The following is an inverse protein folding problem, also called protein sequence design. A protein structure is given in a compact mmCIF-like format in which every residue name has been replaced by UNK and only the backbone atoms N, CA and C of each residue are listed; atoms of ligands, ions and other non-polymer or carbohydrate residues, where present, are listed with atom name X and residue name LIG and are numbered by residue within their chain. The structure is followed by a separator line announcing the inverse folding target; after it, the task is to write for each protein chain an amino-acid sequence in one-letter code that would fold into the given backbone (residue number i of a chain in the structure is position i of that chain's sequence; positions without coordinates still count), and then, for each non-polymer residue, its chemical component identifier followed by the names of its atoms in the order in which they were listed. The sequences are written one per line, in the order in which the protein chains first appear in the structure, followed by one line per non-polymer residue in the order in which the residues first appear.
data_IF_350199646323
#
_entry.id   IF_350199646323
#
_cell.length_a   1.000
_cell.length_b   1.000
_cell.length_c   1.000
_cell.angle_alpha   90.00
_cell.angle_beta   90.00
_cell.angle_gamma   90.00
#
_symmetry.space_group_name_H-M   'P 1'
#
loop_
_entity.id
_entity.type
_entity.pdbx_description
1 polymer ?
#
# COMPACT_ATOMS: atom_id res chain seq x y z
N UNK A 1 14.53 -6.33 -8.36
CA UNK A 1 15.21 -5.49 -7.32
C UNK A 1 16.48 -5.46 -7.59
N UNK A 2 17.13 -6.78 -6.89
CA UNK A 2 18.59 -6.91 -6.51
C UNK A 2 19.20 -6.96 -8.36
N UNK A 3 18.80 -8.01 -9.27
CA UNK A 3 19.06 -7.52 -10.13
C UNK A 3 19.37 -6.57 -11.16
N UNK A 4 18.28 -5.61 -10.53
CA UNK A 4 18.19 -4.19 -11.55
C UNK A 4 19.17 -3.09 -11.00
N UNK A 5 19.34 -2.93 -9.29
CA UNK A 5 19.83 -1.85 -8.61
C UNK A 5 20.99 -2.56 -7.62
N UNK A 6 20.74 -3.70 -7.40
CA UNK A 6 21.76 -4.88 -6.34
C UNK A 6 23.16 -3.82 -6.99
N UNK A 7 24.05 -5.12 -6.15
CA UNK A 7 24.35 -5.61 -5.16
C UNK A 7 23.70 -4.95 -3.77
N UNK A 8 22.71 -5.22 -3.08
CA UNK A 8 22.51 -5.15 -1.79
C UNK A 8 23.38 -6.20 -0.62
N UNK A 9 23.57 -5.59 0.58
CA UNK A 9 23.70 -6.04 1.73
C UNK A 9 22.77 -7.00 2.40
N UNK A 10 21.74 -6.23 2.18
CA UNK A 10 20.59 -6.94 3.35
C UNK A 10 19.18 -6.19 2.36
N UNK A 11 18.32 -6.93 2.78
CA UNK A 11 16.70 -6.52 2.57
C UNK A 11 15.77 -6.56 3.52
N UNK A 12 15.61 -5.91 4.06
CA UNK A 12 14.73 -6.07 5.39
C UNK A 12 13.20 -5.72 4.75
N UNK A 13 12.84 -6.43 5.59
CA UNK A 13 10.86 -6.67 5.68
C UNK A 13 10.04 -6.62 6.91
N UNK A 14 9.64 -5.32 7.01
CA UNK A 14 9.37 -4.23 8.26
C UNK A 14 7.68 -4.44 7.77
N UNK A 15 6.45 -5.12 7.88
CA UNK A 15 5.11 -4.81 6.91
C UNK A 15 4.48 -4.25 8.49
N UNK A 16 5.34 -3.58 9.72
CA UNK A 16 4.58 -3.38 10.75
C UNK A 16 3.98 -1.79 10.61
N UNK A 17 2.72 -1.30 10.23
CA UNK A 17 2.26 -0.11 9.81
C UNK A 17 1.34 0.12 11.67
N UNK A 18 1.79 1.14 12.71
CA UNK A 18 1.23 1.82 13.40
C UNK A 18 0.12 1.84 14.01
N UNK A 19 -0.18 3.07 12.76
CA UNK A 19 -1.83 3.71 12.67
C UNK A 19 -3.02 2.52 12.03
N UNK A 20 -2.48 1.76 11.39
CA UNK A 20 -3.12 1.01 10.84
C UNK A 20 -3.39 -0.23 11.84
N UNK A 21 -2.54 0.08 13.10
CA UNK A 21 -2.61 -1.54 14.35
C UNK A 21 -2.19 -2.56 13.45
N UNK A 22 -0.74 -2.43 12.95
CA UNK A 22 -0.27 -3.91 11.88
C UNK A 22 1.15 -3.58 12.74
N UNK A 23 1.46 -4.91 13.58
CA UNK A 23 2.43 -5.32 14.36
C UNK A 23 3.04 -6.71 13.59
N UNK A 24 4.57 -7.03 14.25
CA UNK A 24 5.04 -8.10 14.16
C UNK A 24 5.71 -8.81 15.38
N UNK A 25 5.45 -9.47 15.74
CA UNK A 25 5.95 -10.58 17.31
C UNK A 25 6.54 -11.85 16.86
N UNK A 26 7.64 -11.82 17.01
CA UNK A 26 8.33 -13.16 17.47
C UNK A 26 7.95 -13.67 15.60
N UNK A 27 8.06 -12.86 14.80
CA UNK A 27 7.90 -13.01 13.23
C UNK A 27 6.67 -13.50 13.07
N UNK A 28 5.36 -13.23 13.66
CA UNK A 28 4.06 -13.50 12.73
C UNK A 28 3.83 -12.03 13.04
N UNK A 29 2.39 -11.82 11.90
CA UNK A 29 2.11 -10.38 11.53
C UNK A 29 1.14 -10.37 11.93
N UNK A 30 0.60 -9.41 12.63
CA UNK A 30 -0.71 -8.78 13.25
C UNK A 30 -1.87 -8.01 12.96
N UNK A 31 -2.66 -7.50 12.48
CA UNK A 31 -3.84 -6.72 12.23
C UNK A 31 -4.87 -6.73 13.25
N UNK A 32 -4.64 -5.29 14.10
CA UNK A 32 -5.43 -4.80 15.45
C UNK A 32 -5.65 -6.48 16.51
N UNK A 33 -4.65 -7.01 16.59
CA UNK A 33 -4.54 -8.29 17.51
C UNK A 33 -4.62 -9.60 16.80
N UNK A 34 -5.09 -9.49 15.96
CA UNK A 34 -5.74 -10.99 15.08
C UNK A 34 -4.21 -11.40 14.25
N UNK A 35 -4.08 -12.94 13.96
CA UNK A 35 -3.24 -12.73 13.15
C UNK A 35 -3.80 -12.75 12.04
N UNK A 36 -2.79 -12.18 11.17
CA UNK A 36 -2.99 -11.65 9.92
C UNK A 36 -3.68 -12.82 9.05
N UNK A 37 -3.90 -13.95 8.71
CA UNK A 37 -3.91 -15.34 8.35
C UNK A 37 -5.77 -15.41 8.62
N UNK A 38 -6.04 -14.71 9.64
CA UNK A 38 -7.87 -15.13 10.20
C UNK A 38 -7.98 -13.96 9.20
N UNK A 39 -7.59 -12.41 9.03
CA UNK A 39 -8.22 -11.41 8.88
C UNK A 39 -8.74 -11.68 7.39
N UNK A 40 -9.33 -10.60 7.04
CA UNK A 40 -10.03 -10.32 5.67
C UNK A 40 -9.36 -10.06 4.78
N UNK A 41 -7.98 -10.02 4.77
CA UNK A 41 -6.55 -9.90 3.97
C UNK A 41 -6.04 -10.95 3.80
N UNK A 42 -6.08 -11.97 4.44
CA UNK A 42 -5.77 -13.45 3.83
C UNK A 42 -6.85 -14.10 2.75
N UNK A 43 -8.05 -13.48 2.68
CA UNK A 43 -9.08 -13.99 1.67
C UNK A 43 -9.05 -13.39 0.41
N UNK A 44 -8.24 -12.60 0.44
CA UNK A 44 -7.84 -11.95 -1.06
C UNK A 44 -7.39 -13.03 -2.22
N UNK A 45 -7.81 -13.36 -3.39
CA UNK A 45 -7.72 -13.91 -4.32
C UNK A 45 -6.46 -13.85 -4.57
N UNK A 46 -5.92 -12.79 -5.34
CA UNK A 46 -4.32 -12.82 -5.53
C UNK A 46 -3.56 -13.00 -4.74
N UNK A 47 -3.23 -11.80 -3.81
CA UNK A 47 -2.52 -11.47 -2.54
C UNK A 47 -2.56 -12.30 -1.45
N UNK A 48 -3.71 -12.93 -1.14
CA UNK A 48 -4.15 -13.88 0.00
C UNK A 48 -2.93 -14.67 0.10
N UNK A 49 -3.10 -15.52 1.53
CA UNK A 49 -1.85 -15.92 2.41
C UNK A 49 -2.85 -17.05 3.45
N UNK A 50 -2.08 -18.59 3.70
CA UNK A 50 -2.46 -19.16 4.63
C UNK A 50 -1.96 -18.89 5.96
N UNK A 51 -0.84 -18.20 6.24
CA UNK A 51 0.08 -18.35 7.40
C UNK A 51 0.48 -16.55 7.93
N UNK A 52 0.29 -16.69 9.28
CA UNK A 52 0.80 -15.43 9.87
C UNK A 52 2.43 -15.17 9.73
N UNK A 53 3.01 -16.09 9.26
CA UNK A 53 4.38 -16.01 9.79
C UNK A 53 5.23 -15.55 8.50
N UNK A 54 5.77 -14.44 8.71
CA UNK A 54 6.42 -13.81 7.74
C UNK A 54 7.38 -14.05 7.15
N UNK A 55 8.27 -15.26 7.45
CA UNK A 55 9.39 -16.01 6.92
C UNK A 55 8.42 -17.24 6.05
N UNK A 56 8.13 -17.73 6.17
CA UNK A 56 6.84 -18.30 5.68
C UNK A 56 6.20 -17.94 4.70
N UNK A 57 6.08 -16.84 4.41
CA UNK A 57 4.90 -15.40 3.35
C UNK A 57 6.07 -15.15 2.36
N UNK A 58 7.14 -14.99 2.93
CA UNK A 58 8.26 -14.48 2.19
C UNK A 58 8.96 -15.58 1.70
N UNK A 59 9.09 -16.56 2.16
CA UNK A 59 9.71 -18.07 1.40
C UNK A 59 8.44 -18.63 0.23
N UNK A 60 7.40 -18.55 0.51
CA UNK A 60 6.04 -19.17 -0.56
C UNK A 60 6.33 -18.02 -1.22
N UNK A 61 6.54 -16.96 -1.45
CA UNK A 61 6.34 -15.75 -2.64
C UNK A 61 7.44 -15.60 -3.39
N UNK A 62 8.56 -15.82 -2.50
CA UNK A 62 9.50 -16.18 -3.37
C UNK A 62 10.05 -17.35 -4.07
N UNK A 63 9.32 -18.33 -4.64
CA UNK A 63 9.39 -19.90 -5.20
C UNK A 63 10.51 -20.19 -5.06
N UNK A 64 11.04 -20.31 -3.93
CA UNK A 64 11.92 -20.87 -3.58
C UNK A 64 13.55 -20.44 -4.27
N UNK A 65 13.34 -19.32 -4.08
CA UNK A 65 14.82 -18.65 -4.89
C UNK A 65 15.90 -17.99 -3.74
N UNK A 66 15.08 -18.76 -2.44
CA UNK A 66 15.65 -17.80 -1.23
C UNK A 66 15.48 -19.15 -0.15
N UNK A 67 16.26 -19.56 0.17
CA UNK A 67 16.37 -20.59 1.29
C UNK A 67 15.81 -20.15 2.71
N UNK A 68 14.83 -21.17 2.93
CA UNK A 68 14.18 -20.89 4.38
C UNK A 68 15.35 -20.48 5.62
N UNK A 69 15.94 -21.09 5.94
CA UNK A 69 17.36 -21.26 7.06
C UNK A 69 17.46 -19.85 6.77
N UNK A 70 18.03 -19.15 5.55
CA UNK A 70 18.98 -18.16 5.70
C UNK A 70 17.78 -16.91 5.44
N UNK A 71 16.89 -16.80 5.74
CA UNK A 71 16.06 -15.58 6.37
C UNK A 71 15.93 -15.72 7.86
N UNK A 72 16.55 -14.32 8.08
CA UNK A 72 16.97 -14.41 9.88
C UNK A 72 15.28 -13.79 9.87
N UNK A 73 15.43 -13.35 11.46
CA UNK A 73 14.59 -12.42 12.61
C UNK A 73 15.51 -11.63 13.65
N UNK A 74 15.00 -10.31 13.31
CA UNK A 74 15.20 -9.64 14.22
C UNK A 74 14.35 -9.35 15.26
N UNK A 75 14.33 -9.80 16.74
CA UNK A 75 13.15 -9.83 17.48
C UNK A 75 13.26 -9.00 18.53
N UNK A 76 11.61 -8.89 19.18
CA UNK A 76 11.99 -7.36 19.70
C UNK A 76 12.57 -7.52 21.10
N UNK A 77 13.01 -8.27 21.86
CA UNK A 77 13.86 -8.77 22.42
C UNK A 77 15.22 -8.19 22.51
N UNK A 78 16.15 -8.17 20.86
CA UNK A 78 17.16 -7.46 20.82
C UNK A 78 17.04 -6.20 20.71
N UNK A 79 15.66 -5.57 19.99
CA UNK A 79 15.81 -4.31 19.87
C UNK A 79 15.41 -3.32 21.18
N UNK A 80 14.87 -4.60 22.29
CA UNK A 80 14.89 -3.51 23.68
C UNK A 80 16.36 -3.47 24.96
N UNK A 81 17.13 -4.61 24.35
CA UNK A 81 18.46 -4.51 24.45
C UNK A 81 19.86 -3.18 24.25
N UNK A 82 19.22 -2.57 22.97
CA UNK A 82 19.58 -1.17 22.85
C UNK A 82 19.82 0.08 24.01
N UNK A 83 18.92 0.47 25.01
CA UNK A 83 19.39 0.74 26.27
C UNK A 83 19.94 0.49 27.31
N UNK A 84 20.56 -0.77 27.47
CA UNK A 84 22.06 -1.00 28.11
C UNK A 84 23.15 -0.60 27.40
N UNK A 85 24.09 0.18 28.03
CA UNK A 85 25.44 0.14 27.54
C UNK A 85 26.48 -1.40 27.14
N UNK A 86 25.99 -2.28 26.69
CA UNK A 86 25.88 -3.43 26.21
C UNK A 86 25.91 -3.19 24.60
N UNK A 87 26.32 -2.77 24.29
CA UNK A 87 27.18 -2.59 23.02
C UNK A 87 26.34 -3.27 22.01
N UNK A 88 25.02 -2.95 21.29
CA UNK A 88 24.83 -3.02 20.25
C UNK A 88 24.81 -4.41 19.71
N UNK A 89 24.31 -5.62 20.18
CA UNK A 89 23.83 -6.66 19.38
C UNK A 89 22.92 -6.64 17.97
N UNK A 90 21.93 -5.75 18.04
CA UNK A 90 21.62 -5.45 16.96
C UNK A 90 22.08 -4.28 15.77
N UNK A 91 22.84 -3.81 16.10
CA UNK A 91 23.69 -2.80 15.18
C UNK A 91 24.82 -3.58 14.90
N UNK A 92 25.63 -4.39 15.21
CA UNK A 92 27.16 -5.41 14.94
C UNK A 92 25.88 -6.95 13.68
N UNK A 93 25.10 -7.52 14.60
CA UNK A 93 23.81 -7.94 13.37
C UNK A 93 23.87 -7.85 12.01
N UNK A 94 23.37 -6.70 12.14
CA UNK A 94 23.14 -5.41 11.05
C UNK A 94 24.36 -5.21 10.18
N UNK A 95 25.18 -5.33 10.31
CA UNK A 95 26.98 -4.90 10.23
C UNK A 95 27.37 -5.68 9.34
N UNK A 96 27.19 -7.43 10.02
CA UNK A 96 28.00 -8.42 9.31
C UNK A 96 26.73 -8.93 8.44
N UNK A 97 25.49 -8.41 7.94
CA UNK A 97 24.94 -8.61 6.96
C UNK A 97 25.22 -8.86 5.62
N UNK A 98 25.47 -9.55 4.85
CA UNK A 98 25.85 -9.76 3.63
C UNK A 98 25.46 -10.35 2.32
N UNK A 99 25.51 -10.33 0.98
CA UNK A 99 25.20 -10.95 -0.18
C UNK A 99 23.19 -11.24 -0.05
N UNK A 100 22.88 -9.57 -0.02
CA UNK A 100 21.20 -9.60 0.41
C UNK A 100 20.71 -10.47 1.02
N UNK A 101 21.35 -10.88 2.41
CA UNK A 101 20.59 -11.61 3.37
C UNK A 101 19.36 -10.83 3.65
N UNK A 102 18.64 -11.87 3.76
CA UNK A 102 16.75 -11.34 4.21
C UNK A 102 16.83 -11.36 5.37
N UNK A 103 15.82 -10.52 6.36
CA UNK A 103 15.87 -10.14 7.72
C UNK A 103 14.41 -9.23 7.77
N UNK A 104 13.44 -10.22 8.51
CA UNK A 104 12.18 -9.88 9.21
C UNK A 104 12.63 -9.22 10.15
N UNK A 105 11.85 -7.78 10.79
CA UNK A 105 12.21 -6.86 11.70
C UNK A 105 10.39 -7.28 12.41
N UNK A 106 10.74 -7.39 13.82
CA UNK A 106 9.59 -7.45 14.32
C UNK A 106 9.53 -6.17 15.60
N UNK A 107 8.26 -5.21 15.15
CA UNK A 107 8.11 -3.77 15.48
C UNK A 107 6.54 -3.95 16.35
N UNK A 108 6.72 -3.24 17.35
CA UNK A 108 5.28 -3.34 17.95
C UNK A 108 5.22 -1.74 18.08
N UNK A 109 5.72 -1.21 17.89
CA UNK A 109 6.09 0.32 18.66
C UNK A 109 6.78 1.26 17.96
N UNK A 110 6.62 2.63 17.53
CA UNK A 110 7.54 3.60 17.03
C UNK A 110 9.15 3.70 18.06
N UNK A 111 8.77 3.23 19.25
CA UNK A 111 10.42 3.27 20.03
C UNK A 111 10.99 2.61 19.76
N UNK A 112 10.96 1.18 19.22
CA UNK A 112 11.64 0.12 18.59
C UNK A 112 12.31 0.62 16.89
N UNK A 113 11.14 1.03 16.45
CA UNK A 113 11.36 1.09 14.90
C UNK A 113 12.41 2.47 14.65
N UNK A 114 12.26 3.13 15.42
CA UNK A 114 13.81 4.41 15.73
C UNK A 114 14.55 4.28 16.05
N UNK A 115 14.81 3.26 17.06
CA UNK A 115 16.10 2.41 17.69
C UNK A 115 16.44 1.87 16.49
N UNK A 116 15.91 0.64 15.65
CA UNK A 116 16.15 0.47 14.29
C UNK A 116 16.89 1.27 13.13
N UNK A 117 15.54 2.41 13.02
CA UNK A 117 16.18 3.71 12.31
C UNK A 117 17.66 4.20 12.33
N UNK A 118 17.87 4.35 13.70
CA UNK A 118 19.09 5.06 13.91
C UNK A 118 20.34 4.08 13.77
N UNK A 119 19.90 2.54 13.74
CA UNK A 119 21.18 1.48 13.27
C UNK A 119 21.30 1.87 11.74
N UNK A 120 20.33 1.67 11.23
CA UNK A 120 19.88 1.90 9.65
C UNK A 120 21.03 2.94 9.00
N UNK A 121 20.72 4.21 9.57
CA UNK A 121 21.01 5.57 9.24
C UNK A 121 22.52 5.48 9.74
N UNK A 122 23.25 4.87 10.59
CA UNK A 122 24.75 5.01 10.60
C UNK A 122 25.46 3.93 9.87
N UNK A 123 24.40 2.73 9.42
CA UNK A 123 25.13 1.69 8.52
C UNK A 123 24.92 1.55 7.38
N UNK A 124 24.23 2.88 6.75
CA UNK A 124 24.09 2.84 5.96
C UNK A 124 24.78 3.62 4.80
N UNK A 125 25.97 4.28 5.65
CA UNK A 125 27.36 5.18 4.84
C UNK A 125 28.23 3.79 4.16
N UNK A 126 28.36 2.99 4.88
CA UNK A 126 29.09 1.48 4.57
C UNK A 126 28.22 0.80 4.23
N UNK A 127 27.51 0.40 3.97
CA UNK A 127 26.15 -1.19 3.65
C UNK A 127 24.94 -0.41 2.72
N UNK A 128 24.62 -1.26 1.94
CA UNK A 128 23.68 -1.31 1.13
C UNK A 128 22.19 -1.83 1.45
N UNK A 129 21.58 -1.22 1.57
CA UNK A 129 20.22 -1.97 2.39
C UNK A 129 18.78 -1.76 1.08
N UNK A 130 18.16 -2.87 0.96
CA UNK A 130 16.78 -2.42 0.50
C UNK A 130 15.41 -2.55 1.84
N UNK A 131 14.50 -2.24 1.77
CA UNK A 131 13.40 -2.08 2.68
C UNK A 131 11.77 -2.72 1.50
N UNK A 132 11.48 -3.54 2.31
CA UNK A 132 10.34 -3.67 2.07
C UNK A 132 9.25 -3.54 3.15
N UNK A 133 8.68 -2.36 3.21
CA UNK A 133 8.08 -1.79 4.49
C UNK A 133 6.93 -1.40 3.92
N UNK A 134 6.05 -1.43 5.66
CA UNK A 134 4.83 0.24 5.09
C UNK A 134 5.05 1.55 5.78
N UNK A 135 4.23 1.97 6.07
CA UNK A 135 4.72 3.60 5.98
C UNK A 135 5.10 3.93 7.17
N UNK A 136 5.09 3.32 8.43
CA UNK A 136 5.19 3.90 9.77
C UNK A 136 6.94 3.86 9.73
N UNK A 137 7.91 2.71 9.12
CA UNK A 137 9.01 3.00 8.55
C UNK A 137 9.69 4.04 7.94
N UNK A 138 8.91 4.48 7.11
CA UNK A 138 9.38 5.32 6.24
C UNK A 138 9.10 6.96 6.90
N UNK A 139 8.57 6.93 8.04
CA UNK A 139 8.25 8.50 8.74
C UNK A 139 9.16 8.08 10.33
N UNK A 140 9.52 7.26 10.18
CA UNK A 140 10.65 7.22 11.22
C UNK A 140 12.09 7.02 10.32
N UNK A 141 12.64 6.70 9.36
CA UNK A 141 14.05 6.80 8.49
C UNK A 141 14.27 7.73 8.48
N UNK A 142 12.93 8.42 7.96
CA UNK A 142 13.31 9.99 7.17
C UNK A 142 12.97 11.05 8.41
N UNK A 143 12.66 11.09 9.57
CA UNK A 143 12.70 11.48 10.84
C UNK A 143 11.26 13.28 10.49
N UNK A 144 10.70 11.92 9.54
CA UNK A 144 9.54 13.49 9.16
C UNK A 144 8.48 13.43 10.51
N UNK A 145 8.17 14.62 11.05
CA UNK A 145 7.11 14.60 12.14
C UNK A 145 6.06 14.72 12.09
N UNK A 146 4.89 14.45 12.54
CA UNK A 146 3.64 14.81 11.75
C UNK A 146 3.29 16.11 11.50
N UNK A 147 2.52 16.34 10.71
CA UNK A 147 2.40 17.59 10.49
C UNK A 147 0.74 17.88 11.06
N UNK A 148 0.97 18.68 12.05
CA UNK A 148 -0.07 19.14 12.95
C UNK A 148 -0.93 20.53 12.21
N UNK A 149 -0.47 20.90 11.06
CA UNK A 149 -1.44 21.92 10.52
C UNK A 149 -2.57 21.51 10.09
N UNK A 150 -3.59 22.35 10.44
CA UNK A 150 -4.93 22.19 10.11
C UNK A 150 -5.82 22.08 8.89
N UNK A 151 -6.62 21.62 8.41
CA UNK A 151 -7.45 21.47 7.57
C UNK A 151 -7.41 22.71 6.35
N UNK A 152 -7.36 24.12 6.96
CA UNK A 152 -6.59 25.41 6.76
C UNK A 152 -5.93 25.14 5.34
N UNK A 153 -5.17 24.81 5.88
CA UNK A 153 -3.32 24.73 4.89
C UNK A 153 -3.48 23.88 3.76
N UNK A 154 -4.80 23.10 3.55
CA UNK A 154 -4.96 22.32 2.39
C UNK A 154 -5.74 24.23 0.99
N UNK A 155 -6.23 24.12 2.04
CA UNK A 155 -6.95 25.51 1.19
C UNK A 155 -6.46 26.21 0.46
N UNK A 156 -4.91 26.41 0.90
CA UNK A 156 -4.07 27.45 -0.08
C UNK A 156 -3.29 26.81 -1.33
N UNK A 157 -3.70 25.71 -1.49
CA UNK A 157 -3.02 24.50 -2.05
C UNK A 157 -4.27 24.39 -3.22
N UNK A 158 -5.00 24.49 -2.95
CA UNK A 158 -6.60 24.31 -4.19
C UNK A 158 -6.00 25.51 -4.92
N UNK A 159 -6.67 25.43 -6.05
CA UNK A 159 -6.71 26.37 -7.54
C UNK A 159 -8.03 26.70 -7.46
N UNK A 160 -7.75 27.80 -7.80
CA UNK A 160 -8.54 29.23 -8.20
C UNK A 160 -8.77 29.62 -9.11
N UNK A 161 -10.35 29.98 -9.77
CA UNK A 161 -10.68 30.92 -10.92
C UNK A 161 -10.07 32.03 -10.76
N UNK A 162 -9.78 32.60 -12.21
CA UNK A 162 -10.17 34.72 -12.14
C UNK A 162 -10.59 35.17 -11.13
N UNK A 163 -11.96 34.60 -10.78
CA UNK A 163 -12.65 35.93 -9.72
C UNK A 163 -12.08 35.09 -8.40
N UNK A 164 -11.34 34.34 -8.10
CA UNK A 164 -10.79 34.09 -6.49
C UNK A 164 -11.29 32.83 -6.18
N UNK A 165 -12.65 32.46 -7.08
CA UNK A 165 -13.83 31.11 -6.35
C UNK A 165 -12.80 29.58 -6.23
N UNK A 166 -12.87 28.94 -5.75
CA UNK A 166 -12.11 27.48 -5.69
C UNK A 166 -13.04 26.81 -6.81
N UNK A 167 -11.75 26.19 -7.47
CA UNK A 167 -11.99 25.38 -8.94
C UNK A 167 -12.84 24.24 -8.06
N UNK A 168 -13.93 22.91 -8.56
CA UNK A 168 -13.85 22.11 -8.85
C UNK A 168 -13.08 20.89 -8.08
N UNK A 169 -12.67 19.96 -7.94
CA UNK A 169 -11.78 19.04 -7.09
C UNK A 169 -12.73 17.75 -8.62
N UNK A 170 -11.95 16.74 -8.89
CA UNK A 170 -12.18 15.27 -9.17
C UNK A 170 -11.74 14.11 -8.35
N UNK A 171 -12.54 13.53 -8.30
CA UNK A 171 -12.36 12.30 -7.11
C UNK A 171 -12.21 10.87 -8.22
N UNK A 172 -11.59 9.89 -8.16
CA UNK A 172 -11.27 8.60 -8.48
C UNK A 172 -11.25 7.38 -7.32
N UNK A 173 -12.19 6.32 -7.55
CA UNK A 173 -12.28 6.01 -6.03
C UNK A 173 -12.24 3.92 -7.30
N UNK A 174 -10.99 3.69 -7.11
CA UNK A 174 -11.45 2.22 -7.85
C UNK A 174 -11.52 1.05 -6.60
N UNK A 175 -10.92 1.22 -5.18
CA UNK A 175 -11.20 0.35 -4.50
C UNK A 175 -12.60 0.23 -3.78
N UNK A 176 -13.09 -1.14 -3.92
CA UNK A 176 -14.34 -1.50 -3.70
C UNK A 176 -14.44 -2.46 -2.67
N UNK A 177 -13.63 -2.35 -1.71
CA UNK A 177 -13.32 -3.26 -0.60
C UNK A 177 -14.39 -2.53 0.44
N UNK A 178 -15.21 -3.26 1.30
CA UNK A 178 -16.18 -2.80 2.22
C UNK A 178 -15.85 -1.48 2.77
N UNK A 179 -14.93 -1.25 3.26
CA UNK A 179 -14.44 -0.32 4.07
C UNK A 179 -14.37 1.14 3.10
N UNK A 180 -13.87 0.80 2.20
CA UNK A 180 -14.22 2.16 1.43
C UNK A 180 -15.25 2.23 0.25
N UNK A 181 -16.20 1.34 0.51
CA UNK A 181 -17.88 1.15 0.09
C UNK A 181 -18.21 2.55 0.92
N UNK A 182 -18.08 1.97 2.25
CA UNK A 182 -18.34 2.66 3.58
C UNK A 182 -18.31 3.70 3.89
N UNK A 183 -16.87 4.29 3.38
CA UNK A 183 -16.23 5.38 3.51
C UNK A 183 -17.11 6.74 2.28
N UNK A 184 -17.02 5.76 0.95
CA UNK A 184 -17.99 6.40 -0.19
C UNK A 184 -19.33 7.06 0.29
N UNK A 185 -19.96 6.09 0.99
CA UNK A 185 -21.15 6.22 0.93
C UNK A 185 -21.39 7.53 2.02
N UNK A 186 -20.96 7.74 2.98
CA UNK A 186 -20.71 8.38 4.34
C UNK A 186 -20.22 10.11 3.30
N UNK A 187 -19.05 10.15 2.49
CA UNK A 187 -18.78 11.11 1.88
C UNK A 187 -19.64 11.47 0.76
N UNK A 188 -20.51 10.68 0.22
CA UNK A 188 -21.96 11.40 -0.97
C UNK A 188 -22.54 11.81 0.04
N UNK A 189 -22.92 11.42 1.12
CA UNK A 189 -23.97 12.19 2.58
C UNK A 189 -23.87 13.66 2.88
N UNK A 190 -22.15 14.01 3.11
CA UNK A 190 -22.39 15.32 3.12
C UNK A 190 -21.31 15.91 2.84
N UNK A 191 -21.23 15.89 1.54
CA UNK A 191 -20.57 16.27 0.52
C UNK A 191 -21.58 17.02 -0.59
N UNK A 192 -21.30 18.32 -1.39
CA UNK A 192 -22.35 18.46 -2.75
C UNK A 192 -21.14 17.56 -4.09
N UNK A 193 -20.95 16.72 -3.97
CA UNK A 193 -20.04 16.04 -5.07
C UNK A 193 -21.21 15.13 -5.89
N UNK A 194 -21.12 15.26 -7.01
CA UNK A 194 -21.47 14.29 -7.64
C UNK A 194 -21.24 12.78 -7.84
N UNK A 195 -21.79 12.09 -7.57
CA UNK A 195 -21.27 10.58 -8.03
C UNK A 195 -21.48 10.19 -9.67
N UNK A 196 -20.48 9.41 -9.98
CA UNK A 196 -20.58 8.92 -11.15
C UNK A 196 -19.92 6.78 -11.30
N UNK A 197 -20.98 6.04 -11.46
CA UNK A 197 -20.49 4.93 -11.22
C UNK A 197 -20.13 4.59 -13.17
N UNK A 198 -18.68 4.18 -12.97
CA UNK A 198 -18.10 3.16 -14.18
C UNK A 198 -18.59 1.72 -13.56
N UNK A 199 -19.30 1.51 -14.22
CA UNK A 199 -19.81 0.12 -14.65
C UNK A 199 -18.69 -1.01 -14.78
N UNK A 200 -18.03 -1.47 -14.24
CA UNK A 200 -16.73 -2.51 -14.28
C UNK A 200 -17.52 -3.92 -14.94
N UNK A 201 -18.63 -4.10 -14.46
CA UNK A 201 -19.23 -5.29 -15.51
C UNK A 201 -19.62 -5.03 -17.05
N UNK A 202 -20.22 -4.33 -17.19
CA UNK A 202 -20.18 -3.55 -18.86
C UNK A 202 -19.23 -3.51 -19.05
N UNK A 203 -17.63 -2.70 -18.71
CA UNK A 203 -16.66 -2.68 -18.91
C UNK A 203 -16.07 -4.15 -19.36
N UNK A 204 -16.28 -4.71 -18.52
CA UNK A 204 -16.26 -6.43 -18.98
C UNK A 204 -16.07 -7.15 -20.40
N UNK A 205 -17.62 -6.68 -20.37
CA UNK A 205 -18.54 -7.36 -20.97
C UNK A 205 -18.17 -6.58 -22.60
N UNK A 206 -17.66 -5.27 -22.28
CA UNK A 206 -17.05 -4.90 -24.35
C UNK A 206 -15.56 -5.27 -24.35
N UNK A 207 -14.60 -5.30 -23.44
CA UNK A 207 -13.63 -5.82 -23.52
C UNK A 207 -13.41 -7.19 -24.31
N UNK A 208 -14.48 -7.73 -23.78
CA UNK A 208 -14.31 -9.39 -24.50
C UNK A 208 -14.84 -9.40 -25.61
N UNK A 209 -15.80 -8.37 -26.25
CA UNK A 209 -16.21 -8.32 -27.92
C UNK A 209 -14.69 -8.37 -28.99
N UNK A 210 -14.86 -8.84 -30.44
CA UNK A 210 -13.92 -9.00 -30.78
C UNK A 210 -13.82 -7.47 -31.79
N UNK A 211 -14.68 -6.56 -31.64
CA UNK A 211 -14.90 -5.39 -32.26
C UNK A 211 -14.85 -4.26 -31.47
N UNK A 212 -14.12 -4.47 -29.93
CA UNK A 212 -13.87 -3.66 -28.65
C UNK A 212 -13.68 -2.24 -29.03
N UNK A 213 -13.11 -1.64 -29.72
CA UNK A 213 -12.11 -0.29 -29.45
C UNK A 213 -13.29 0.35 -29.53
N UNK A 214 -14.42 0.59 -30.77
CA UNK A 214 -15.11 1.47 -30.73
C UNK A 214 -16.48 1.82 -29.75
N UNK A 215 -16.82 0.36 -29.10
CA UNK A 215 -17.85 0.55 -28.38
C UNK A 215 -16.65 0.91 -26.86
N UNK A 216 -15.25 0.84 -26.53
CA UNK A 216 -14.74 1.37 -25.67
C UNK A 216 -14.54 2.68 -25.21
N UNK A 217 -13.95 3.41 -27.07
CA UNK A 217 -14.26 4.63 -27.04
C UNK A 217 -15.84 5.03 -26.65
N UNK A 218 -16.76 4.58 -27.18
CA UNK A 218 -17.90 5.14 -27.05
C UNK A 218 -18.33 5.30 -25.17
N UNK A 219 -18.30 4.07 -24.88
CA UNK A 219 -18.04 4.08 -23.28
C UNK A 219 -17.43 5.04 -22.75
N UNK A 220 -15.48 5.16 -23.20
CA UNK A 220 -15.29 6.27 -22.36
C UNK A 220 -15.70 7.94 -22.49
N UNK A 221 -15.96 7.85 -24.31
CA UNK A 221 -16.90 9.50 -24.31
C UNK A 221 -18.11 9.56 -23.62
N UNK A 222 -19.02 8.58 -23.00
CA UNK A 222 -20.33 8.59 -22.66
C UNK A 222 -20.06 8.98 -20.69
N UNK A 223 -18.74 8.43 -20.12
CA UNK A 223 -18.34 8.87 -19.13
C UNK A 223 -17.52 10.23 -18.78
N UNK A 224 -16.61 10.77 -20.29
CA UNK A 224 -16.12 12.39 -20.13
C UNK A 224 -17.20 13.13 -20.18
N UNK A 225 -18.75 12.74 -20.71
CA UNK A 225 -19.10 13.93 -21.07
C UNK A 225 -19.81 13.75 -19.96
N UNK A 226 -20.18 13.14 -18.95
CA UNK A 226 -20.63 13.21 -17.48
C UNK A 226 -19.76 13.99 -17.02
N UNK A 227 -18.39 13.85 -16.48
CA UNK A 227 -17.69 14.29 -15.92
C UNK A 227 -17.73 15.98 -16.11
N UNK A 228 -17.31 16.15 -17.72
CA UNK A 228 -17.48 17.51 -18.65
C UNK A 228 -18.82 18.33 -17.98
N UNK A 229 -19.61 17.89 -17.97
CA UNK A 229 -21.13 18.56 -17.74
C UNK A 229 -21.06 18.45 -16.31
N UNK A 230 -20.92 17.96 -15.40
CA UNK A 230 -20.53 18.09 -13.86
C UNK A 230 -19.46 19.62 -13.37
N UNK A 231 -18.30 19.45 -14.07
CA UNK A 231 -17.39 20.48 -13.85
C UNK A 231 -18.16 21.86 -14.60
N UNK A 232 -18.31 21.73 -15.92
CA UNK A 232 -18.76 22.91 -16.07
C UNK A 232 -20.40 23.64 -15.07
N UNK A 233 -20.68 23.11 -14.83
CA UNK A 233 -21.73 23.37 -13.34
C UNK A 233 -21.07 23.56 -11.80
N UNK A 234 -19.56 23.81 -11.90
CA UNK A 234 -19.04 24.04 -10.81
C UNK A 234 -18.86 23.08 -9.95
N UNK A 235 -19.60 21.92 -9.43
CA UNK A 235 -19.47 20.61 -9.34
C UNK A 235 -18.27 19.63 -9.56
N UNK A 236 -17.89 19.25 -8.20
CA UNK A 236 -17.15 18.52 -8.08
C UNK A 236 -17.52 16.80 -8.76
N UNK A 237 -16.89 16.20 -9.52
CA UNK A 237 -17.76 14.73 -9.86
C UNK A 237 -16.65 13.56 -9.12
N UNK A 238 -17.14 12.57 -8.67
CA UNK A 238 -16.56 11.20 -8.02
C UNK A 238 -16.96 10.03 -9.43
N UNK A 239 -16.05 9.91 -9.86
CA UNK A 239 -16.07 8.71 -10.20
C UNK A 239 -15.55 7.31 -9.43
N UNK A 240 -16.47 6.15 -9.01
CA UNK A 240 -16.41 5.34 -8.80
C UNK A 240 -16.28 4.10 -9.32
N UNK A 241 -16.01 3.10 -9.35
CA UNK A 241 -16.15 1.60 -9.64
C UNK A 241 -17.25 1.05 -8.91
N UNK A 242 -17.87 0.11 -9.97
CA UNK A 242 -18.72 -0.71 -8.84
C UNK A 242 -18.46 -1.58 -7.62
N UNK A 243 -19.12 -1.22 -7.26
CA UNK A 243 -18.93 -2.01 -5.64
C UNK A 243 -19.27 -4.05 -5.73
N UNK A 244 -18.93 -4.35 -6.54
CA UNK A 244 -19.03 -5.57 -6.37
C UNK A 244 -17.82 -5.68 -7.14
N UNK A 245 -17.57 -7.11 -6.62
CA UNK A 245 -16.03 -7.66 -7.03
C UNK A 245 -16.71 -8.49 -8.63
N UNK A 246 -15.34 -8.06 -9.46
CA UNK A 246 -15.68 -8.76 -10.82
C UNK A 246 -14.73 -10.04 -10.20
N UNK A 247 -15.20 -11.53 -10.72
CA UNK A 247 -14.39 -12.63 -10.30
C UNK A 247 -14.19 -13.27 -11.40
N UNK A 248 -13.27 -13.71 -12.05
CA UNK A 248 -12.49 -14.87 -13.06
C UNK A 248 -11.82 -15.54 -13.04
N UNK A 249 -12.38 -16.90 -13.93
CA UNK A 249 -11.53 -18.20 -13.44
C UNK A 249 -9.94 -18.45 -13.29
N UNK A 250 -9.61 -17.70 -14.12
CA UNK A 250 -8.17 -17.22 -14.19
C UNK A 250 -7.67 -16.49 -13.47
N UNK A 251 -6.29 -16.86 -12.92
CA UNK A 251 -5.48 -15.48 -12.04
C UNK A 251 -5.12 -14.47 -13.09
N UNK A 252 -4.75 -14.83 -14.36
CA UNK A 252 -3.84 -14.12 -15.19
C UNK A 252 -4.85 -13.25 -16.05
N UNK A 253 -6.02 -14.18 -15.89
CA UNK A 253 -7.06 -13.10 -16.91
C UNK A 253 -7.78 -12.11 -15.92
N UNK A 254 -7.53 -12.61 -14.66
CA UNK A 254 -8.01 -11.29 -13.84
C UNK A 254 -7.42 -10.39 -13.53
N UNK A 255 -5.76 -10.38 -13.50
CA UNK A 255 -4.57 -9.54 -13.42
C UNK A 255 -4.80 -8.66 -14.72
N UNK A 256 -4.91 -9.10 -15.99
CA UNK A 256 -5.04 -8.77 -17.51
C UNK A 256 -6.48 -7.63 -17.17
N UNK A 257 -7.65 -7.99 -17.00
CA UNK A 257 -8.28 -7.35 -16.55
C UNK A 257 -8.60 -6.31 -15.49
N UNK A 258 -7.88 -6.19 -14.50
CA UNK A 258 -7.58 -5.09 -13.57
C UNK A 258 -6.60 -3.93 -14.44
N UNK A 259 -5.01 -5.09 -15.08
CA UNK A 259 -4.37 -3.57 -15.53
C UNK A 259 -5.20 -2.43 -17.00
N UNK A 260 -6.07 -3.39 -17.85
CA UNK A 260 -7.15 -2.85 -18.62
C UNK A 260 -8.02 -1.75 -18.15
N UNK A 261 -8.61 -2.03 -16.81
CA UNK A 261 -9.31 -1.37 -16.34
C UNK A 261 -8.62 0.02 -16.08
N UNK A 262 -7.63 -0.38 -15.47
CA UNK A 262 -6.16 1.34 -14.84
C UNK A 262 -6.17 1.53 -16.21
N UNK A 263 -5.78 1.12 -16.89
CA UNK A 263 -5.27 1.97 -18.40
C UNK A 263 -6.85 2.96 -18.97
N UNK A 264 -7.81 2.21 -18.37
CA UNK A 264 -8.99 2.82 -19.00
C UNK A 264 -9.19 4.43 -18.57
N UNK A 265 -9.23 4.25 -16.70
CA UNK A 265 -9.44 5.07 -16.01
C UNK A 265 -8.24 5.91 -16.26
#
# INVERSE_FOLDING_TARGET
MNDCLGPFDATFHIPAFIEGKRMTIDGDHFVDNVPVSQTIFAKDKIFGYKTSNVKQLLFQKCKSQIKFNDIQNLKISELKVLESKEKNIVFNKIRNLKENSHVIVDIENYSQLEKFSLSIKKLSKQKKFLFRTAASFISSISAVKDNPKEPFFYSLIRRKNREKKFLPGFLVIGSYVELTTMQLKEFLEISDCIPIELDVFEFLRISKLKSNQDQLVLFKNKLLAQIRSILKQENTPVLFTSRKEVSLAKNDEQVNFYNSLAHFI
#
